data_IF_602832110247
#
_entry.id   IF_602832110247
#
_cell.length_a   1.000
_cell.length_b   1.000
_cell.length_c   1.000
_cell.angle_alpha   90.00
_cell.angle_beta   90.00
_cell.angle_gamma   90.00
#
_symmetry.space_group_name_H-M   'P 1'
#
loop_
_entity.id
_entity.type
_entity.pdbx_description
1 polymer ?
#
# COMPACT_ATOMS: atom_id res chain seq x y z
N UNK A 1 -12.04 -2.92 12.56
CA UNK A 1 -11.65 -2.50 11.54
C UNK A 1 -10.14 -3.83 11.57
N UNK A 2 -10.20 -4.64 10.11
CA UNK A 2 -8.73 -5.12 9.90
C UNK A 2 -8.36 -4.99 9.04
N UNK A 3 -6.81 -5.21 8.98
CA UNK A 3 -6.04 -5.03 7.53
C UNK A 3 -5.21 -6.07 7.32
N UNK A 4 -5.36 -6.40 6.02
CA UNK A 4 -4.63 -7.51 5.70
C UNK A 4 -3.67 -6.61 4.80
N UNK A 5 -2.23 -7.23 4.72
CA UNK A 5 -1.46 -6.72 3.83
C UNK A 5 -1.20 -8.27 2.33
N UNK A 6 -1.98 -7.65 1.73
CA UNK A 6 -1.98 -8.88 0.69
C UNK A 6 -0.23 -8.35 -0.59
N UNK A 7 0.11 -8.05 -0.91
CA UNK A 7 1.85 -7.54 -1.07
C UNK A 7 2.47 -6.36 -0.16
N UNK A 8 3.59 -7.05 -0.34
CA UNK A 8 4.65 -6.29 0.80
C UNK A 8 5.72 -5.71 -0.07
N UNK A 9 5.85 -6.24 -1.42
CA UNK A 9 7.13 -6.24 -1.93
C UNK A 9 6.92 -4.68 -2.88
N UNK A 10 8.16 -4.11 -3.87
CA UNK A 10 8.71 -2.98 -4.50
C UNK A 10 7.59 -3.42 -6.28
N UNK A 11 7.92 -2.90 -6.74
CA UNK A 11 7.81 -2.92 -8.32
C UNK A 11 7.91 -4.21 -8.81
N UNK A 12 8.93 -4.69 -8.56
CA UNK A 12 10.01 -6.01 -9.22
C UNK A 12 9.06 -7.27 -8.49
N UNK A 13 8.58 -7.26 -7.30
CA UNK A 13 8.50 -8.32 -6.15
C UNK A 13 9.66 -9.28 -5.49
N UNK A 14 9.57 -9.66 -5.25
CA UNK A 14 11.28 -11.08 -4.68
C UNK A 14 9.76 -12.48 -4.87
N UNK A 15 10.68 -13.35 -5.39
CA UNK A 15 12.18 -13.14 -5.90
C UNK A 15 11.97 -12.08 -7.37
N UNK A 16 12.59 -11.84 -7.79
CA UNK A 16 12.71 -11.13 -8.99
C UNK A 16 13.01 -12.16 -10.18
N UNK A 17 12.74 -11.78 -11.43
CA UNK A 17 12.88 -12.58 -12.58
C UNK A 17 14.02 -12.84 -13.01
N UNK A 18 14.89 -13.74 -13.03
CA UNK A 18 16.30 -14.07 -13.36
C UNK A 18 17.43 -13.54 -12.53
N UNK A 19 16.94 -13.30 -11.29
CA UNK A 19 17.88 -13.06 -9.88
C UNK A 19 18.24 -13.68 -8.80
N UNK A 20 19.26 -14.25 -8.56
CA UNK A 20 20.31 -15.19 -8.18
C UNK A 20 20.75 -14.74 -6.56
N UNK A 21 19.99 -13.26 -6.78
CA UNK A 21 21.03 -12.76 -5.28
C UNK A 21 20.17 -13.77 -3.57
N UNK A 22 20.73 -13.98 -2.71
CA UNK A 22 20.93 -14.77 -1.53
C UNK A 22 18.78 -14.70 -1.01
N UNK A 23 18.69 -13.40 -1.34
CA UNK A 23 17.41 -12.67 -0.78
C UNK A 23 16.14 -13.44 -1.89
N UNK A 24 16.47 -13.65 -2.97
CA UNK A 24 15.73 -14.61 -3.99
C UNK A 24 16.21 -15.56 -4.12
N UNK A 25 17.12 -16.50 -4.01
CA UNK A 25 17.32 -18.00 -4.10
C UNK A 25 16.38 -18.63 -2.51
N UNK A 26 16.86 -17.57 -1.60
CA UNK A 26 15.78 -18.02 -0.37
C UNK A 26 14.46 -18.26 -0.33
N UNK A 27 13.47 -16.78 -1.10
CA UNK A 27 12.33 -17.16 -1.34
C UNK A 27 11.78 -18.06 -2.83
N UNK A 28 12.92 -18.47 -3.22
CA UNK A 28 12.65 -19.52 -4.16
C UNK A 28 12.51 -20.85 -3.50
N UNK A 29 13.47 -21.14 -2.38
CA UNK A 29 13.73 -22.34 -1.42
C UNK A 29 12.94 -22.70 -0.43
N UNK A 30 12.26 -21.35 -0.02
CA UNK A 30 11.20 -21.36 1.50
C UNK A 30 9.77 -21.28 0.68
N UNK A 31 9.27 -20.92 -0.78
CA UNK A 31 8.22 -20.02 -1.14
C UNK A 31 7.57 -18.92 -0.72
N UNK A 32 8.75 -18.34 -0.13
CA UNK A 32 7.98 -17.31 1.28
C UNK A 32 8.66 -16.21 0.10
N UNK A 33 8.07 -15.49 -0.46
CA UNK A 33 7.75 -14.29 -1.63
C UNK A 33 7.42 -12.76 -1.17
N UNK A 34 7.33 -11.74 -1.76
CA UNK A 34 7.01 -10.83 -1.44
C UNK A 34 6.05 -10.79 -2.88
N UNK A 35 4.81 -10.60 -3.07
CA UNK A 35 3.60 -9.59 -4.14
C UNK A 35 4.06 -8.54 -3.99
N UNK A 36 3.35 -7.36 -5.17
CA UNK A 36 3.66 -6.19 -5.04
C UNK A 36 2.86 -5.49 -3.84
N UNK A 37 2.71 -4.44 -3.57
CA UNK A 37 1.92 -3.78 -2.40
C UNK A 37 1.11 -3.82 -2.70
N UNK A 38 -0.11 -4.10 -1.87
CA UNK A 38 -1.52 -3.57 -1.99
C UNK A 38 -1.89 -3.83 -0.45
N UNK A 39 -3.15 -3.33 0.10
CA UNK A 39 -3.72 -3.65 0.88
C UNK A 39 -5.16 -3.99 1.13
N UNK A 40 -5.52 -4.92 1.91
CA UNK A 40 -7.23 -5.04 1.82
C UNK A 40 -7.77 -4.91 3.69
N UNK A 41 -8.73 -4.23 3.32
CA UNK A 41 -9.56 -3.13 4.81
C UNK A 41 -10.49 -4.04 4.77
N UNK A 42 -10.99 -4.69 5.97
CA UNK A 42 -12.58 -5.11 5.82
C UNK A 42 -12.78 -4.16 7.69
N UNK A 43 -14.40 -4.11 6.82
CA UNK A 43 -15.12 -3.70 8.08
C UNK A 43 -16.74 -3.85 7.72
N UNK A 44 -17.18 -4.48 9.10
CA UNK A 44 -18.45 -4.81 8.57
C UNK A 44 -18.74 -5.51 7.41
N UNK A 45 -18.00 -6.49 7.13
CA UNK A 45 -18.07 -7.50 6.14
C UNK A 45 -17.60 -6.80 4.44
N UNK A 46 -17.34 -5.37 4.90
CA UNK A 46 -17.57 -4.89 3.47
C UNK A 46 -15.78 -4.88 3.28
N UNK A 47 -15.42 -4.27 1.86
CA UNK A 47 -13.86 -4.83 1.59
C UNK A 47 -13.35 -3.36 0.42
N UNK A 48 -12.06 -2.66 1.72
CA UNK A 48 -11.78 -1.47 0.77
C UNK A 48 -10.22 -2.38 0.18
N UNK A 49 -10.14 -2.08 -1.25
CA UNK A 49 -8.75 -2.33 -1.47
C UNK A 49 -7.91 -1.17 -1.97
N UNK A 50 -6.43 -1.30 -1.34
CA UNK A 50 -6.11 0.15 -1.34
C UNK A 50 -4.95 -0.69 -2.46
N UNK A 51 -4.83 0.39 -3.25
CA UNK A 51 -3.78 -0.39 -4.47
C UNK A 51 -4.35 -1.74 -5.07
N UNK A 52 -4.59 -1.73 -6.62
CA UNK A 52 -4.63 -2.98 -7.73
C UNK A 52 -3.04 -3.24 -8.39
N UNK A 53 -2.39 -3.90 -7.48
CA UNK A 53 -1.15 -4.61 -8.19
C UNK A 53 -1.84 -5.08 -9.15
N UNK A 54 0.14 -5.79 -10.22
CA UNK A 54 -0.40 -6.64 -11.03
C UNK A 54 -0.37 -7.85 -10.56
N UNK A 55 -0.37 -8.18 -9.08
CA UNK A 55 -0.39 -9.64 -8.79
C UNK A 55 -1.69 -9.90 -8.11
N UNK A 56 -2.64 -8.93 -8.71
CA UNK A 56 -4.33 -8.80 -7.70
C UNK A 56 -4.80 -10.11 -7.51
N UNK A 57 -4.56 -10.55 -8.98
CA UNK A 57 -5.62 -12.04 -8.41
C UNK A 57 -5.36 -13.12 -7.67
N UNK A 58 -3.62 -13.39 -7.80
CA UNK A 58 -2.85 -13.79 -6.85
C UNK A 58 -3.11 -13.69 -5.27
N UNK A 59 -3.42 -12.30 -4.66
CA UNK A 59 -3.49 -11.92 -3.99
C UNK A 59 -4.86 -12.23 -3.21
N UNK A 60 -5.94 -11.74 -4.14
CA UNK A 60 -7.82 -11.86 -3.96
C UNK A 60 -7.59 -13.73 -3.61
N UNK A 61 -7.12 -14.43 -4.36
CA UNK A 61 -7.52 -15.81 -4.22
C UNK A 61 -6.62 -16.13 -2.82
N UNK A 62 -5.65 -16.01 -3.05
CA UNK A 62 -4.63 -16.25 -1.12
C UNK A 62 -5.58 -15.73 -0.01
N UNK A 63 -6.48 -14.15 -0.41
CA UNK A 63 -7.41 -13.25 0.55
C UNK A 63 -8.47 -14.27 0.97
N UNK A 64 -8.86 -15.64 0.21
CA UNK A 64 -10.47 -16.09 0.31
C UNK A 64 -11.16 -15.54 -1.05
N UNK A 65 -10.72 -14.62 -1.80
CA UNK A 65 -11.62 -14.33 -2.73
C UNK A 65 -13.02 -13.70 -2.53
N UNK A 66 -12.61 -12.35 -1.66
CA UNK A 66 -13.34 -11.88 -1.23
C UNK A 66 -13.84 -10.94 -2.18
N UNK A 67 -15.42 -10.24 -2.20
CA UNK A 67 -15.85 -9.42 -3.04
C UNK A 67 -15.60 -8.18 -2.68
N UNK A 68 -14.79 -7.35 -3.60
CA UNK A 68 -14.50 -5.75 -3.24
C UNK A 68 -15.35 -4.83 -3.97
N UNK A 69 -15.50 -4.44 -2.28
CA UNK A 69 -16.47 -3.02 -2.49
C UNK A 69 -16.14 -1.75 -3.00
N UNK A 70 -14.91 -1.52 -2.60
CA UNK A 70 -14.08 0.28 -2.95
C UNK A 70 -12.91 -0.64 -3.00
N UNK A 71 -12.13 0.68 -4.21
CA UNK A 71 -10.80 0.58 -4.13
C UNK A 71 -10.37 2.15 -4.33
N UNK A 72 -9.34 2.31 -3.40
CA UNK A 72 -8.30 3.32 -2.96
C UNK A 72 -7.13 3.39 -4.13
N UNK A 73 -6.81 4.34 -5.10
CA UNK A 73 -5.63 3.87 -5.37
C UNK A 73 -4.56 5.33 -5.44
N UNK A 74 -3.58 5.32 -4.51
CA UNK A 74 -2.23 6.06 -3.97
C UNK A 74 -1.95 6.82 -4.90
N UNK A 75 -1.09 6.39 -6.35
CA UNK A 75 -0.69 6.78 -7.67
C UNK A 75 -0.70 6.35 -8.66
N UNK A 76 -0.37 6.62 -9.60
CA UNK A 76 -0.81 5.62 -10.66
C UNK A 76 0.92 5.36 -11.06
N UNK A 77 1.98 4.56 -10.72
CA UNK A 77 2.89 3.53 -11.54
C UNK A 77 1.87 2.15 -11.42
N UNK A 78 2.59 1.69 -12.40
CA UNK A 78 1.74 0.41 -13.15
C UNK A 78 1.42 -0.84 -11.93
N UNK A 79 2.64 -0.68 -11.22
CA UNK A 79 2.88 -1.93 -9.78
C UNK A 79 1.40 -1.86 -8.51
N UNK A 80 1.07 -0.39 -8.70
CA UNK A 80 -0.06 0.11 -7.45
C UNK A 80 -1.45 -0.01 -8.50
N UNK A 81 -1.86 0.00 -9.92
CA UNK A 81 -3.04 0.33 -10.76
C UNK A 81 -3.45 -0.72 -11.66
N UNK A 82 -2.35 -1.42 -12.27
CA UNK A 82 -2.33 -2.39 -13.10
C UNK A 82 -3.12 -3.35 -13.74
N UNK A 83 -3.67 -3.80 -11.98
CA UNK A 83 -4.37 -5.41 -11.63
C UNK A 83 -5.66 -4.93 -12.02
N UNK A 84 -6.61 -3.64 -11.76
CA UNK A 84 -8.08 -3.12 -11.66
C UNK A 84 -8.35 -3.72 -12.97
N UNK A 85 -7.40 -4.18 -13.82
CA UNK A 85 -8.31 -5.20 -15.70
C UNK A 85 -8.77 -6.42 -14.98
N UNK A 86 -7.94 -6.67 -13.61
CA UNK A 86 -9.30 -8.66 -13.17
C UNK A 86 -10.29 -8.34 -12.76
N UNK A 87 -11.01 -7.05 -12.38
CA UNK A 87 -12.23 -7.66 -12.24
C UNK A 87 -12.95 -7.61 -13.00
N UNK A 88 -12.70 -7.63 -14.64
CA UNK A 88 -13.17 -7.70 -16.02
C UNK A 88 -14.00 -9.08 -15.74
N UNK A 89 -15.54 -9.16 -15.96
CA UNK A 89 -15.89 -10.77 -15.83
C UNK A 89 -16.16 -11.26 -14.51
N UNK A 90 -15.06 -10.50 -12.97
CA UNK A 90 -15.19 -11.10 -11.90
C UNK A 90 -16.64 -10.96 -11.16
N UNK A 91 -16.27 -9.33 -10.83
CA UNK A 91 -17.46 -8.97 -10.46
C UNK A 91 -17.59 -7.85 -11.03
N UNK A 92 -19.09 -6.64 -11.23
CA UNK A 92 -18.63 -5.16 -11.33
C UNK A 92 -17.56 -4.62 -10.82
N UNK A 93 -17.08 -3.83 -12.03
CA UNK A 93 -16.09 -3.31 -11.26
C UNK A 93 -15.65 -2.14 -9.76
N UNK A 94 -15.41 -2.41 -8.92
CA UNK A 94 -15.93 -1.03 -7.90
C UNK A 94 -15.25 0.08 -8.03
N UNK A 95 -16.57 0.75 -7.25
CA UNK A 95 -15.95 2.53 -7.28
C UNK A 95 -14.50 2.94 -7.00
N UNK A 96 -14.25 3.55 -7.78
CA UNK A 96 -12.22 3.96 -6.93
C UNK A 96 -12.28 5.47 -6.65
N UNK A 97 -11.78 5.61 -5.70
CA UNK A 97 -11.45 6.70 -4.83
C UNK A 97 -9.97 7.17 -4.98
N UNK A 98 -9.64 8.24 -5.58
CA UNK A 98 -8.45 8.53 -5.59
C UNK A 98 -8.32 10.46 -5.71
N UNK A 99 -7.02 10.66 -5.93
CA UNK A 99 -7.27 12.34 -5.94
C UNK A 99 -7.42 12.55 -8.31
N UNK A 100 -7.54 13.32 -8.26
CA UNK A 100 -8.25 13.78 -9.64
C UNK A 100 -7.42 13.46 -10.49
N UNK A 101 -5.90 13.81 -10.39
CA UNK A 101 -4.68 13.06 -11.66
C UNK A 101 -4.21 12.05 -11.51
N UNK A 102 -4.45 11.57 -10.36
CA UNK A 102 -4.50 9.30 -10.23
C UNK A 102 -6.03 8.94 -10.93
N UNK A 103 -7.13 9.67 -10.53
CA UNK A 103 -8.00 9.30 -11.54
C UNK A 103 -8.08 9.18 -13.16
N UNK A 104 -7.76 10.54 -13.13
CA UNK A 104 -7.48 10.57 -14.91
C UNK A 104 -6.53 10.13 -16.17
N UNK A 105 -4.92 9.73 -15.23
CA UNK A 105 -4.01 8.90 -15.54
C UNK A 105 -4.58 6.76 -15.72
N UNK A 106 -4.67 6.53 -14.41
CA UNK A 106 -5.22 5.61 -13.87
C UNK A 106 -6.76 4.91 -14.80
N UNK A 107 -7.59 5.85 -14.92
CA UNK A 107 -9.03 5.44 -15.72
C UNK A 107 -8.53 5.44 -16.95
N UNK A 108 -7.68 6.59 -17.56
CA UNK A 108 -7.73 6.73 -18.84
C UNK A 108 -6.67 5.44 -19.64
N UNK A 109 -6.62 4.21 -18.58
CA UNK A 109 -5.36 3.38 -19.05
C UNK A 109 -7.18 2.11 -19.37
N UNK A 110 -7.86 2.37 -18.37
CA UNK A 110 -9.34 1.32 -18.36
C UNK A 110 -10.66 2.11 -18.84
N UNK A 111 -10.48 2.76 -19.94
CA UNK A 111 -11.35 3.31 -20.92
C UNK A 111 -12.66 2.11 -21.41
N UNK A 112 -12.21 0.64 -21.00
CA UNK A 112 -12.76 -0.52 -22.06
C UNK A 112 -13.61 -0.70 -20.50
N UNK A 113 -13.68 -0.23 -19.16
CA UNK A 113 -13.98 -0.43 -17.93
C UNK A 113 -14.91 0.47 -17.86
N UNK A 114 -16.11 0.00 -17.43
CA UNK A 114 -17.36 0.94 -16.93
C UNK A 114 -16.97 1.02 -15.23
N UNK A 115 -16.70 1.71 -14.81
CA UNK A 115 -16.63 2.36 -12.67
C UNK A 115 -16.60 3.31 -12.91
N UNK A 116 -17.02 3.47 -11.39
CA UNK A 116 -17.67 4.97 -10.87
C UNK A 116 -15.96 5.78 -10.26
N UNK A 117 -15.84 6.75 -10.77
CA UNK A 117 -15.18 7.84 -10.37
C UNK A 117 -15.33 8.37 -9.20
N UNK A 118 -14.69 8.29 -8.08
CA UNK A 118 -14.92 9.47 -6.79
C UNK A 118 -13.28 10.11 -6.33
N UNK A 119 -13.25 11.31 -6.83
CA UNK A 119 -12.06 12.18 -6.76
C UNK A 119 -12.33 12.55 -5.50
N UNK A 120 -10.99 12.55 -4.62
CA UNK A 120 -10.43 12.76 -2.89
C UNK A 120 -9.87 13.78 -3.14
N UNK A 121 -9.78 14.52 -1.82
CA UNK A 121 -8.65 15.65 -1.69
C UNK A 121 -7.78 15.53 -0.57
N UNK A 122 -6.45 15.52 -0.92
CA UNK A 122 -5.51 15.68 0.20
C UNK A 122 -6.12 16.37 1.53
N UNK A 123 -6.18 15.69 2.31
CA UNK A 123 -6.15 16.52 3.95
C UNK A 123 -8.02 16.63 4.42
N UNK A 124 -8.68 15.92 3.38
CA UNK A 124 -10.16 16.33 3.35
C UNK A 124 -10.71 14.99 3.80
N UNK A 125 -11.43 14.70 4.67
CA UNK A 125 -11.77 12.99 5.60
C UNK A 125 -12.97 12.86 4.51
N UNK A 126 -13.28 11.56 4.56
CA UNK A 126 -14.24 10.90 4.09
C UNK A 126 -14.85 9.71 4.25
N UNK A 127 -16.39 9.19 4.54
CA UNK A 127 -16.70 8.24 5.38
C UNK A 127 -16.98 7.00 4.30
N UNK A 128 -16.57 6.24 4.30
CA UNK A 128 -16.48 4.64 3.78
C UNK A 128 -16.86 3.48 4.41
N UNK A 129 -18.00 2.75 4.39
CA UNK A 129 -18.45 1.39 5.32
C UNK A 129 -18.03 1.62 7.31
N UNK A 130 -18.14 3.06 7.30
CA UNK A 130 -18.04 2.94 8.71
C UNK A 130 -16.68 3.00 8.69
N UNK A 131 -15.30 3.36 8.26
CA UNK A 131 -14.00 4.06 8.15
C UNK A 131 -14.15 5.34 7.74
N UNK A 132 -13.40 6.02 8.69
CA UNK A 132 -12.94 7.57 8.44
C UNK A 132 -11.78 7.31 7.59
N UNK A 133 -11.41 8.05 6.30
CA UNK A 133 -10.44 7.78 5.27
C UNK A 133 -9.81 9.15 5.05
N UNK A 134 -8.58 9.41 5.55
CA UNK A 134 -7.92 10.87 5.22
C UNK A 134 -7.04 10.88 4.46
N UNK A 135 -6.89 11.10 3.46
CA UNK A 135 -5.48 10.87 2.44
C UNK A 135 -5.11 12.64 2.59
N UNK A 136 -3.54 11.45 2.38
CA UNK A 136 -2.51 13.17 2.57
C UNK A 136 -1.43 13.08 1.61
N UNK A 137 -0.94 14.30 1.35
CA UNK A 137 0.42 14.05 0.23
C UNK A 137 1.79 13.60 0.69
N UNK A 138 2.27 12.78 -0.14
CA UNK A 138 3.33 12.28 0.07
C UNK A 138 4.52 12.47 -1.06
N UNK A 139 5.95 12.19 -0.90
CA UNK A 139 6.77 12.44 -1.80
C UNK A 139 7.24 11.00 -3.04
N UNK A 140 6.95 10.92 -3.87
CA UNK A 140 7.37 10.39 -4.81
C UNK A 140 7.16 10.70 -5.94
N UNK A 141 8.07 11.64 -6.73
CA UNK A 141 8.60 12.25 -8.02
C UNK A 141 8.68 11.46 -8.96
N UNK A 142 8.10 11.50 -10.22
CA UNK A 142 7.13 12.69 -10.90
C UNK A 142 5.71 12.66 -10.53
N UNK A 143 5.25 11.34 -9.83
CA UNK A 143 4.17 10.31 -9.73
C UNK A 143 3.66 11.40 -8.59
N UNK A 144 1.97 12.07 -9.01
CA UNK A 144 1.23 12.70 -7.77
C UNK A 144 0.56 11.37 -6.24
N UNK A 145 1.34 11.57 -5.75
CA UNK A 145 1.42 10.50 -5.00
C UNK A 145 0.39 11.13 -3.08
N UNK A 146 -0.74 9.70 -2.85
CA UNK A 146 -1.45 10.24 -1.92
C UNK A 146 -0.80 9.33 -0.74
N UNK A 147 -0.68 8.93 0.68
CA UNK A 147 -0.69 7.51 1.67
C UNK A 147 -2.59 8.31 1.92
N UNK A 148 -2.98 7.50 2.85
CA UNK A 148 -3.79 6.89 3.34
C UNK A 148 -3.76 6.85 5.30
N UNK A 149 -4.97 7.54 5.72
CA UNK A 149 -4.87 7.27 7.63
C UNK A 149 -6.52 6.94 7.35
N UNK A 150 -6.66 5.49 8.22
CA UNK A 150 -7.94 4.82 8.73
C UNK A 150 -8.04 4.96 10.03
N UNK A 151 -9.21 5.36 10.08
CA UNK A 151 -9.68 5.39 11.78
C UNK A 151 -11.16 4.64 11.72
N UNK A 152 -11.12 3.89 12.51
CA UNK A 152 -12.31 2.81 13.39
C UNK A 152 -12.18 2.88 14.47
N UNK A 153 -13.27 2.03 15.37
CA UNK A 153 -13.34 2.23 16.82
C UNK A 153 -12.45 2.43 17.56
N UNK A 154 -11.85 3.99 17.67
CA UNK A 154 -11.07 4.80 18.06
C UNK A 154 -9.44 4.10 17.71
N UNK A 155 -9.24 3.41 16.78
CA UNK A 155 -8.04 2.98 16.43
C UNK A 155 -7.56 3.68 14.49
N UNK A 156 -6.33 4.39 14.37
CA UNK A 156 -6.26 5.04 13.67
C UNK A 156 -4.70 4.20 12.99
N UNK A 157 -4.63 3.85 11.74
CA UNK A 157 -3.56 3.13 10.89
C UNK A 157 -3.27 3.82 9.75
N UNK A 158 -2.08 4.40 10.04
CA UNK A 158 -1.58 5.30 9.20
C UNK A 158 -1.04 4.05 7.61
N UNK A 159 -0.78 4.62 6.08
CA UNK A 159 -0.07 3.80 5.10
C UNK A 159 0.31 5.33 4.31
N UNK A 160 1.61 5.09 4.37
CA UNK A 160 2.27 5.95 3.44
C UNK A 160 1.94 6.04 1.29
N UNK A 161 2.26 4.52 1.26
CA UNK A 161 2.47 4.15 0.12
C UNK A 161 4.12 4.75 -0.47
N UNK A 162 4.25 4.90 -1.79
CA UNK A 162 5.76 5.00 -2.13
C UNK A 162 5.67 6.54 -1.66
N UNK A 163 7.06 6.70 -0.78
CA UNK A 163 7.36 7.96 -0.50
C UNK A 163 8.90 7.63 -0.14
N UNK A 164 9.55 9.17 -0.55
CA UNK A 164 10.71 9.47 0.13
C UNK A 164 10.47 10.27 1.60
N UNK A 165 11.77 10.68 2.44
CA UNK A 165 11.68 11.07 3.48
C UNK A 165 10.90 12.74 3.72
N UNK A 166 10.90 13.26 2.51
CA UNK A 166 10.70 14.46 2.26
C UNK A 166 9.17 14.86 2.16
N UNK A 167 8.49 14.14 3.50
CA UNK A 167 6.77 14.33 3.34
C UNK A 167 6.49 15.48 4.02
N UNK A 168 5.38 15.88 3.69
CA UNK A 168 5.22 17.23 4.10
C UNK A 168 4.89 17.68 5.51
N UNK A 169 4.85 18.47 6.13
CA UNK A 169 5.16 18.31 7.75
C UNK A 169 3.13 18.78 8.04
N UNK A 170 2.53 18.77 7.62
CA UNK A 170 0.86 18.66 7.39
C UNK A 170 0.62 16.86 7.24
N UNK A 171 1.27 16.82 6.43
CA UNK A 171 1.16 14.87 6.28
C UNK A 171 2.14 14.37 7.38
N UNK A 172 2.79 14.93 8.24
CA UNK A 172 3.40 13.98 9.57
C UNK A 172 2.62 14.45 10.61
N UNK A 173 1.99 15.01 10.81
CA UNK A 173 1.24 15.56 11.91
C UNK A 173 0.01 14.15 11.49
N UNK A 174 -0.58 14.31 10.85
CA UNK A 174 -1.26 13.03 10.84
C UNK A 174 -0.84 11.48 11.36
N UNK A 175 0.57 11.44 11.03
CA UNK A 175 1.03 10.35 11.11
C UNK A 175 1.71 10.31 12.79
N UNK A 176 1.54 11.22 13.61
CA UNK A 176 1.61 11.26 15.14
C UNK A 176 0.95 10.20 15.42
N UNK A 177 1.69 9.05 16.65
CA UNK A 177 0.79 9.04 17.43
C UNK A 177 -0.20 7.54 17.04
N UNK A 178 -0.04 7.09 16.38
CA UNK A 178 -1.17 5.79 14.98
C UNK A 178 -0.90 4.39 15.92
N UNK A 179 -1.91 3.87 15.61
CA UNK A 179 -1.80 2.50 16.04
C UNK A 179 -0.85 1.56 15.55
N UNK A 180 -0.70 1.49 14.00
CA UNK A 180 -0.24 1.16 13.16
C UNK A 180 0.26 2.09 12.07
N UNK A 181 1.82 2.05 11.81
CA UNK A 181 1.67 2.94 10.86
C UNK A 181 3.18 1.95 9.78
N UNK A 182 2.54 1.57 8.09
CA UNK A 182 2.96 1.06 7.21
C UNK A 182 3.70 1.97 6.40
N UNK A 183 4.93 1.65 6.21
CA UNK A 183 6.38 3.11 5.82
C UNK A 183 6.64 2.40 4.59
N UNK A 184 7.35 3.08 3.31
CA UNK A 184 7.80 2.75 2.54
C UNK A 184 9.10 2.33 3.15
N UNK A 185 9.68 1.24 2.70
CA UNK A 185 11.64 1.07 2.82
C UNK A 185 12.06 0.53 2.28
N UNK A 186 12.74 0.63 0.65
CA UNK A 186 12.49 -0.19 -0.56
C UNK A 186 13.74 -0.66 -0.28
N UNK A 187 15.01 0.03 -0.12
CA UNK A 187 16.27 -0.87 0.09
C UNK A 187 17.07 -0.88 1.36
N UNK A 188 17.87 -1.12 1.86
CA UNK A 188 19.01 -1.36 2.83
C UNK A 188 19.56 -0.38 3.13
N UNK A 189 19.79 0.14 4.66
CA UNK A 189 19.88 1.35 5.15
C UNK A 189 21.45 2.15 4.45
N UNK A 190 22.27 1.15 3.66
CA UNK A 190 23.43 1.62 3.39
C UNK A 190 23.38 2.24 1.74
N UNK A 191 22.15 1.82 1.21
CA UNK A 191 22.08 2.59 -0.29
C UNK A 191 21.25 3.48 -0.38
N UNK A 192 21.13 4.41 -0.96
CA UNK A 192 21.26 6.08 -1.29
C UNK A 192 20.21 5.52 -2.28
N UNK A 193 18.75 6.40 -2.43
CA UNK A 193 17.58 6.52 -3.05
C UNK A 193 16.70 7.94 -2.94
N UNK A 194 16.52 8.36 -4.16
CA UNK A 194 15.84 9.61 -4.10
C UNK A 194 14.38 9.88 -4.04
N UNK A 195 14.00 8.46 -4.70
CA UNK A 195 12.32 8.54 -4.46
C UNK A 195 11.71 7.97 -3.18
N UNK A 196 12.31 7.22 -2.18
CA UNK A 196 11.53 6.05 -1.57
C UNK A 196 12.64 6.23 -0.65
N UNK A 197 12.49 5.64 0.12
CA UNK A 197 13.34 5.89 2.17
C UNK A 197 13.93 4.37 2.04
N UNK A 198 15.19 4.69 2.47
CA UNK A 198 15.89 3.37 2.80
C UNK A 198 15.28 2.75 4.27
N UNK A 199 15.85 1.63 4.71
CA UNK A 199 15.59 0.76 6.08
C UNK A 199 15.72 1.95 7.11
N UNK A 200 16.91 2.52 7.14
CA UNK A 200 17.19 4.05 7.96
C UNK A 200 16.31 4.44 7.91
N UNK A 201 16.21 5.56 7.09
CA UNK A 201 15.15 6.43 7.30
C UNK A 201 13.72 6.21 7.56
N UNK A 202 13.31 5.39 7.02
CA UNK A 202 11.55 4.99 7.31
C UNK A 202 12.18 3.96 9.14
N UNK A 203 13.17 3.94 9.63
CA UNK A 203 12.84 3.45 11.05
C UNK A 203 13.16 4.78 11.66
N UNK A 204 14.00 5.45 11.25
CA UNK A 204 14.16 6.93 11.66
C UNK A 204 13.09 7.85 12.13
N UNK A 205 12.03 7.63 10.60
CA UNK A 205 10.85 8.42 10.48
C UNK A 205 9.94 8.11 12.03
N UNK A 206 9.87 6.53 11.77
CA UNK A 206 9.14 5.69 12.86
C UNK A 206 9.51 6.34 14.18
N UNK A 207 10.57 6.43 14.70
CA UNK A 207 10.65 6.79 15.68
C UNK A 207 10.25 8.14 15.91
N UNK A 208 10.60 8.73 15.49
CA UNK A 208 10.08 10.54 15.30
C UNK A 208 8.38 10.27 15.36
N UNK A 209 7.80 9.92 14.83
CA UNK A 209 5.95 9.75 14.99
C UNK A 209 5.71 9.22 16.08
N UNK A 210 5.97 8.18 16.60
CA UNK A 210 5.99 7.35 17.84
C UNK A 210 4.57 6.55 17.37
N UNK A 211 4.80 5.82 16.91
CA UNK A 211 3.63 4.73 16.25
C UNK A 211 3.53 3.66 17.38
N UNK A 212 2.70 3.19 18.10
CA UNK A 212 2.18 2.04 18.61
C UNK A 212 3.30 0.34 18.33
N UNK A 213 3.05 0.15 17.04
CA UNK A 213 3.77 -0.52 15.96
C UNK A 213 3.87 0.40 14.64
N UNK A 214 4.87 0.15 13.75
CA UNK A 214 5.28 0.12 12.66
C UNK A 214 5.81 -1.11 11.60
N UNK A 215 5.79 -1.22 10.37
CA UNK A 215 6.05 -2.42 9.55
C UNK A 215 6.64 -1.45 8.09
N UNK A 216 7.86 -2.07 8.05
CA UNK A 216 7.94 -1.61 6.53
C UNK A 216 7.17 -2.26 5.62
N UNK A 217 6.81 -1.77 4.04
CA UNK A 217 6.79 -2.39 3.28
C UNK A 217 7.61 -1.93 1.67
N UNK A 218 6.71 -2.15 1.05
CA UNK A 218 7.07 -1.80 -0.46
C UNK A 218 8.87 -2.33 -0.82
N UNK A 219 8.97 -3.47 -0.43
CA UNK A 219 10.39 -3.69 0.26
C UNK A 219 10.85 -4.36 -1.26
N UNK A 220 12.31 -4.58 -1.52
CA UNK A 220 13.18 -4.89 -2.84
C UNK A 220 13.30 -6.01 -2.52
N UNK A 221 13.57 -6.71 -3.55
CA UNK A 221 14.77 -8.21 -3.47
C UNK A 221 16.13 -8.26 -2.87
N UNK A 222 16.57 -6.84 -2.51
CA UNK A 222 17.99 -6.78 -2.15
C UNK A 222 17.86 -6.57 -0.55
N UNK A 223 16.28 -6.68 -0.03
CA UNK A 223 16.03 -6.24 1.10
C UNK A 223 16.74 -7.57 1.94
N UNK A 224 17.90 -7.48 3.17
CA UNK A 224 17.82 -8.90 3.97
C UNK A 224 16.38 -9.27 4.95
N UNK A 225 15.92 -10.56 4.32
CA UNK A 225 14.88 -11.33 5.28
C UNK A 225 15.21 -10.91 7.10
N UNK A 226 16.02 -10.72 7.53
CA UNK A 226 16.06 -10.87 9.04
C UNK A 226 16.01 -8.91 9.34
N UNK A 227 15.89 -8.14 8.30
CA UNK A 227 15.64 -7.02 9.17
C UNK A 227 14.49 -7.31 9.76
N UNK A 228 14.27 -6.36 11.16
CA UNK A 228 13.26 -6.17 11.71
C UNK A 228 12.12 -5.30 11.12
N UNK A 229 11.21 -5.44 11.21
CA UNK A 229 10.16 -4.49 11.23
C UNK A 229 9.58 -4.62 9.73
N UNK A 230 10.04 -5.63 8.61
CA UNK A 230 9.68 -5.76 7.87
C UNK A 230 8.35 -6.36 7.93
N UNK A 231 7.56 -5.97 6.70
CA UNK A 231 6.11 -6.53 6.93
C UNK A 231 6.27 -8.10 5.60
N UNK A 232 5.74 -8.76 6.18
CA UNK A 232 5.33 -10.12 5.20
C UNK A 232 3.82 -9.99 4.84
N UNK A 233 3.93 -10.45 3.65
CA UNK A 233 2.71 -10.99 2.84
C UNK A 233 1.88 -12.02 3.60
N UNK A 234 0.38 -11.52 3.69
CA UNK A 234 -0.08 -12.31 4.97
C UNK A 234 -0.61 -11.48 5.96
N UNK A 235 0.54 -10.68 6.35
CA UNK A 235 0.02 -10.34 8.03
C UNK A 235 -1.05 -9.35 8.16
N UNK A 236 -1.38 -9.62 9.08
CA UNK A 236 -2.83 -9.08 9.49
C UNK A 236 -2.77 -8.47 11.06
N UNK A 237 -3.86 -7.22 10.86
CA UNK A 237 -3.83 -6.55 11.90
C UNK A 237 -5.48 -6.28 12.50
N UNK A 238 -6.34 -6.23 13.76
CA UNK A 238 -7.07 -6.05 13.68
C UNK A 238 -7.28 -5.51 15.05
N UNK A 239 -8.29 -4.16 14.82
CA UNK A 239 -8.81 -3.33 15.44
C UNK A 239 -10.28 -3.01 16.00
N UNK A 240 -10.92 -3.59 17.47
CA UNK A 240 -11.77 -3.88 17.55
C UNK A 240 -12.50 -2.72 18.83
#
# INVERSE_FOLDING_TARGET
MKVLLLGTGDAIGTPKIGCDCPQCRHAQETGTGRLRTSLLIEEGGRHILVDTSPDLRQQLLRAGSPHIDAVLWTHGHYDHFMGFGEFYRVQKCPPVYAAEPVLRYCGGTFRFLEFEHHPVEPYVPFDLFGIRITPFLVRHPPAYTCGFVFEAHGSRVGYTSDTNRDIPEKSLDLLKDLDLLLLDALVPSHTRIVKHMNYLDACTLAESLHPKEFRCIHVSHVMPWEYPHLAEDGNVFEYV
#
